data_IF_683659247476
#
_entry.id   IF_683659247476
#
_cell.length_a   1.000
_cell.length_b   1.000
_cell.length_c   1.000
_cell.angle_alpha   90.00
_cell.angle_beta   90.00
_cell.angle_gamma   90.00
#
_symmetry.space_group_name_H-M   'P 1'
#
loop_
_entity.id
_entity.type
_entity.pdbx_description
1 polymer ?
#
# COMPACT_ATOMS: atom_id res chain seq x y z
N UNK A 1 -7.18 40.22 4.30
CA UNK A 1 -6.59 39.69 3.76
C UNK A 1 -6.49 38.04 3.11
N UNK A 2 -5.81 38.11 2.19
CA UNK A 2 -5.85 36.10 2.06
C UNK A 2 -5.20 35.09 3.14
N UNK A 3 -3.79 35.80 3.83
CA UNK A 3 -3.86 35.22 5.06
C UNK A 3 -5.04 35.21 5.85
N UNK A 4 -5.83 35.98 6.28
CA UNK A 4 -6.86 35.59 7.67
C UNK A 4 -7.86 34.57 6.76
N UNK A 5 -8.27 35.16 5.41
CA UNK A 5 -9.53 34.64 4.93
C UNK A 5 -9.05 32.91 5.18
N UNK A 6 -7.52 32.41 4.94
CA UNK A 6 -6.79 30.96 5.42
C UNK A 6 -6.83 30.26 6.47
N UNK A 7 -6.37 31.23 7.66
CA UNK A 7 -6.28 31.17 8.93
C UNK A 7 -7.90 30.62 9.55
N UNK A 8 -9.23 31.52 8.91
CA UNK A 8 -10.26 31.39 9.19
C UNK A 8 -11.16 30.32 8.73
N UNK A 9 -10.35 29.90 7.31
CA UNK A 9 -11.54 28.64 6.99
C UNK A 9 -10.51 27.30 7.37
N UNK A 10 -9.51 27.18 7.60
CA UNK A 10 -8.56 26.24 8.63
C UNK A 10 -9.24 25.78 10.34
N UNK A 11 -9.73 26.75 10.83
CA UNK A 11 -10.17 26.63 12.15
C UNK A 11 -11.62 26.45 11.82
N UNK A 12 -12.44 26.67 11.01
CA UNK A 12 -13.63 25.89 10.53
C UNK A 12 -13.75 24.55 10.22
N UNK A 13 -12.78 24.09 9.47
CA UNK A 13 -12.23 22.87 9.45
C UNK A 13 -12.40 22.03 10.62
N UNK A 14 -13.00 21.80 11.14
CA UNK A 14 -13.15 20.72 12.40
C UNK A 14 -12.47 19.48 12.53
N UNK A 15 -12.71 18.63 11.36
CA UNK A 15 -12.52 17.62 11.43
C UNK A 15 -10.97 16.90 11.20
N UNK A 16 -10.25 17.69 10.04
CA UNK A 16 -9.15 17.38 9.65
C UNK A 16 -8.41 18.60 10.03
N UNK A 17 -8.37 19.23 10.84
CA UNK A 17 -7.70 20.31 11.47
C UNK A 17 -7.82 20.65 12.84
N UNK A 18 -6.71 19.65 13.76
CA UNK A 18 -7.04 20.60 15.20
C UNK A 18 -6.50 21.38 15.59
N UNK A 19 -5.84 22.03 15.39
CA UNK A 19 -4.74 23.02 15.67
C UNK A 19 -4.09 24.06 14.55
N UNK A 20 -4.65 25.67 14.84
CA UNK A 20 -3.59 26.54 13.47
C UNK A 20 -3.13 27.25 14.73
N UNK A 21 -1.68 27.68 14.77
CA UNK A 21 -0.76 28.53 14.97
C UNK A 21 -1.12 29.57 14.57
N UNK A 22 -1.50 30.47 14.57
CA UNK A 22 -1.25 32.17 13.87
C UNK A 22 -0.29 32.79 14.74
N UNK A 23 0.75 32.52 14.20
CA UNK A 23 1.95 32.75 14.71
C UNK A 23 2.19 34.66 14.25
N UNK A 24 1.73 34.56 12.79
CA UNK A 24 1.55 36.42 12.48
C UNK A 24 0.31 37.45 13.54
N UNK A 25 -0.50 36.52 14.02
CA UNK A 25 -0.69 37.77 15.25
C UNK A 25 -0.63 38.19 16.33
N UNK A 26 0.90 37.42 16.88
CA UNK A 26 1.97 38.41 18.37
C UNK A 26 2.49 38.89 17.18
N UNK A 27 3.11 39.73 17.63
CA UNK A 27 4.21 40.45 17.14
C UNK A 27 5.72 39.44 17.84
N UNK A 28 5.66 38.96 18.17
CA UNK A 28 6.75 38.56 19.13
C UNK A 28 7.15 37.25 18.61
N UNK A 29 5.76 36.25 17.91
CA UNK A 29 5.91 35.50 17.22
C UNK A 29 6.16 35.31 16.24
N UNK A 30 5.62 36.27 15.07
CA UNK A 30 5.45 37.20 13.62
C UNK A 30 7.09 36.85 12.95
N UNK A 31 8.06 37.42 14.25
CA UNK A 31 9.59 37.35 13.47
C UNK A 31 10.19 36.26 13.90
N UNK A 32 9.68 34.93 14.04
CA UNK A 32 9.86 33.70 13.78
C UNK A 32 9.62 33.07 12.33
N UNK A 33 8.41 33.35 12.07
CA UNK A 33 7.55 32.95 11.17
C UNK A 33 7.68 33.54 9.69
N UNK A 34 8.47 34.70 9.92
CA UNK A 34 8.61 35.50 8.85
C UNK A 34 10.36 35.25 8.05
N UNK A 35 10.51 35.07 6.76
CA UNK A 35 11.89 34.87 6.32
C UNK A 35 12.43 36.42 6.48
N UNK A 36 13.84 36.60 6.89
CA UNK A 36 14.72 37.60 6.68
C UNK A 36 14.21 38.85 5.69
N UNK A 37 13.98 38.31 4.44
CA UNK A 37 13.59 39.27 3.59
C UNK A 37 11.70 39.49 3.56
N UNK A 38 10.97 39.40 4.16
CA UNK A 38 9.54 39.15 4.37
C UNK A 38 8.80 38.78 3.71
N UNK A 39 9.31 37.78 2.59
CA UNK A 39 8.95 37.18 1.50
C UNK A 39 8.15 36.17 1.16
N UNK A 40 8.31 35.68 2.48
CA UNK A 40 7.92 34.05 2.98
C UNK A 40 7.16 34.36 4.10
N UNK A 41 6.63 33.68 4.43
CA UNK A 41 6.00 33.22 5.99
C UNK A 41 5.43 31.65 5.86
N UNK A 42 5.42 31.37 7.07
CA UNK A 42 4.60 29.99 7.34
C UNK A 42 3.73 29.93 8.24
N UNK A 43 3.18 28.98 8.21
CA UNK A 43 1.57 28.88 9.66
C UNK A 43 1.45 27.12 9.83
N UNK A 44 1.42 26.68 11.15
CA UNK A 44 1.78 25.44 11.41
C UNK A 44 -0.04 25.25 11.80
N UNK A 45 -0.11 24.42 11.20
CA UNK A 45 -1.24 23.18 11.54
C UNK A 45 -1.14 21.91 11.89
N UNK A 46 -1.72 21.77 12.67
CA UNK A 46 -2.15 20.29 13.54
C UNK A 46 -3.03 19.70 12.70
N UNK A 47 -2.99 18.60 12.20
CA UNK A 47 -4.30 18.11 11.43
C UNK A 47 -4.56 16.72 11.91
N UNK A 48 -5.71 15.90 12.01
CA UNK A 48 -6.03 15.03 12.74
C UNK A 48 -5.52 13.65 12.00
N UNK A 49 -5.17 12.89 12.43
CA UNK A 49 -4.92 11.66 11.91
C UNK A 49 -3.41 10.84 12.72
N UNK A 50 -2.71 10.07 12.65
CA UNK A 50 -1.23 9.28 13.01
C UNK A 50 -0.38 9.38 11.69
N UNK A 51 0.62 9.63 11.77
CA UNK A 51 1.60 9.28 10.93
C UNK A 51 1.36 7.81 10.05
N UNK A 52 1.05 7.93 8.77
CA UNK A 52 0.77 6.25 8.40
C UNK A 52 -0.60 5.82 8.05
N UNK A 53 -1.35 6.53 8.95
CA UNK A 53 -2.98 6.28 8.93
C UNK A 53 -3.41 7.46 7.35
N UNK A 54 -4.53 6.57 6.77
CA UNK A 54 -5.53 6.77 5.49
C UNK A 54 -5.92 8.63 6.43
N UNK A 55 -6.57 8.50 7.71
CA UNK A 55 -6.94 9.85 8.20
C UNK A 55 -6.38 11.06 8.04
N UNK A 56 -4.67 10.59 8.52
CA UNK A 56 -3.74 11.50 8.71
C UNK A 56 -3.68 12.63 6.72
N UNK A 57 -3.67 11.05 5.78
CA UNK A 57 -3.79 12.07 4.01
C UNK A 57 -4.42 12.02 3.57
N UNK A 58 -6.05 11.61 4.21
CA UNK A 58 -6.90 12.73 4.01
C UNK A 58 -7.33 14.36 4.26
N UNK A 59 -6.57 14.21 5.52
CA UNK A 59 -6.46 15.67 7.09
C UNK A 59 -5.31 16.27 5.87
N UNK A 60 -4.41 15.74 5.25
CA UNK A 60 -3.44 16.55 4.38
C UNK A 60 -3.99 17.03 3.12
N UNK A 61 -4.92 16.06 2.97
CA UNK A 61 -5.32 16.25 1.10
C UNK A 61 -6.54 17.49 1.47
N UNK A 62 -7.62 17.51 2.41
CA UNK A 62 -8.38 18.57 2.89
C UNK A 62 -7.93 19.95 3.12
N UNK A 63 -6.43 19.99 4.04
CA UNK A 63 -5.48 21.28 4.13
C UNK A 63 -4.85 22.09 2.82
N UNK A 64 -4.74 20.50 1.83
CA UNK A 64 -4.18 21.38 0.88
C UNK A 64 -5.31 22.00 -0.50
N UNK A 65 -6.33 21.04 -0.27
CA UNK A 65 -7.34 22.04 -0.87
C UNK A 65 -8.12 22.97 -0.08
N UNK A 66 -7.92 23.60 0.75
CA UNK A 66 -8.37 25.01 1.10
C UNK A 66 -7.29 25.28 0.89
N UNK A 67 -6.05 25.28 1.33
CA UNK A 67 -4.77 26.34 0.81
C UNK A 67 -4.90 26.52 -1.02
N UNK A 68 -5.22 25.71 -1.18
CA UNK A 68 -5.34 25.94 -3.16
C UNK A 68 -6.57 26.73 -3.35
N UNK A 69 -7.58 26.47 -2.77
CA UNK A 69 -8.83 27.67 -2.94
C UNK A 69 -8.50 29.04 -2.45
N UNK A 70 -7.67 28.95 -1.58
CA UNK A 70 -7.35 30.45 -0.78
C UNK A 70 -6.71 31.25 -1.73
N UNK A 71 -5.77 30.35 -2.32
CA UNK A 71 -4.75 31.29 -3.42
C UNK A 71 -4.92 31.24 -4.65
N UNK A 72 -6.22 30.33 -4.53
CA UNK A 72 -6.51 30.21 -6.98
C UNK A 72 -6.72 32.47 -7.13
N UNK A 73 -6.16 32.29 -8.25
CA UNK A 73 -5.79 33.43 -8.86
C UNK A 73 -4.66 35.28 -8.21
N UNK A 74 -4.45 34.28 -6.93
CA UNK A 74 -2.69 35.17 -6.18
C UNK A 74 -1.85 35.16 -7.17
N UNK A 75 -1.10 36.00 -6.62
CA UNK A 75 0.22 36.13 -6.86
C UNK A 75 1.25 35.97 -6.38
N UNK A 76 0.30 35.13 -5.14
CA UNK A 76 1.59 34.27 -3.55
C UNK A 76 1.20 32.89 -3.90
N UNK A 77 2.26 31.91 -3.95
CA UNK A 77 2.42 30.68 -3.86
C UNK A 77 1.96 30.32 -2.89
N UNK A 78 1.27 29.14 -2.05
CA UNK A 78 1.74 28.79 -1.16
C UNK A 78 1.60 27.04 -1.07
N UNK A 79 1.96 26.50 -0.35
CA UNK A 79 2.36 25.05 -0.50
C UNK A 79 2.04 24.16 1.11
N UNK A 80 1.71 23.03 1.36
CA UNK A 80 1.35 22.18 2.06
C UNK A 80 2.68 21.24 2.44
N UNK A 81 3.59 21.72 3.29
CA UNK A 81 4.73 21.05 3.51
C UNK A 81 4.87 20.63 5.66
N UNK A 82 5.67 19.86 5.66
CA UNK A 82 5.96 18.71 6.91
C UNK A 82 5.82 17.43 6.96
N UNK A 83 5.94 16.66 8.01
CA UNK A 83 6.16 15.13 8.24
C UNK A 83 4.61 14.73 7.91
N UNK A 84 3.32 15.02 7.87
CA UNK A 84 2.52 14.49 7.34
C UNK A 84 2.34 14.70 5.94
N UNK A 85 2.29 15.52 5.53
CA UNK A 85 2.25 15.74 3.68
C UNK A 85 3.70 14.75 3.39
N UNK A 86 4.67 14.96 3.45
CA UNK A 86 5.62 14.09 3.19
C UNK A 86 5.97 12.53 2.99
N UNK A 87 5.15 11.89 4.32
CA UNK A 87 4.53 10.91 4.18
C UNK A 87 3.57 10.46 3.48
N UNK A 88 2.47 11.34 3.20
CA UNK A 88 1.67 11.26 2.36
C UNK A 88 1.79 11.04 1.07
N UNK A 89 2.52 11.98 0.62
CA UNK A 89 3.06 12.11 -0.75
C UNK A 89 3.95 10.69 -1.08
N UNK A 90 4.79 10.55 -0.41
CA UNK A 90 5.43 9.15 0.21
C UNK A 90 5.02 7.80 -0.42
N UNK A 91 3.33 7.97 0.29
CA UNK A 91 2.62 6.55 0.04
C UNK A 91 1.88 6.26 -1.06
N UNK A 92 2.02 7.90 -1.61
CA UNK A 92 0.82 7.94 -2.65
C UNK A 92 1.54 7.39 -4.16
N UNK A 93 3.21 7.94 -4.10
CA UNK A 93 4.04 7.73 -4.55
C UNK A 93 4.17 6.12 -4.82
N UNK A 94 4.52 5.27 -3.83
CA UNK A 94 4.48 4.25 -3.71
C UNK A 94 3.42 3.26 -3.87
N UNK A 95 2.45 3.93 -3.88
CA UNK A 95 0.96 3.11 -4.64
C UNK A 95 1.03 2.88 -5.57
N UNK A 96 1.87 3.94 -6.43
CA UNK A 96 1.71 4.04 -7.93
C UNK A 96 2.77 3.22 -8.29
N UNK A 97 4.16 2.97 -7.97
CA UNK A 97 5.04 2.11 -8.00
C UNK A 97 4.52 0.53 -7.61
N UNK A 98 4.12 0.22 -6.53
CA UNK A 98 3.64 -1.07 -6.29
C UNK A 98 2.85 -1.19 -7.57
N UNK A 99 1.60 -0.44 -8.28
CA UNK A 99 0.27 -1.27 -9.16
C UNK A 99 1.44 -1.19 -10.35
N UNK A 100 2.66 -0.20 -10.64
CA UNK A 100 3.67 -0.68 -11.78
C UNK A 100 4.51 -2.24 -11.73
N UNK A 101 5.09 -1.93 -10.89
CA UNK A 101 5.92 -2.89 -10.27
C UNK A 101 4.75 -4.37 -10.31
N UNK A 102 3.83 -4.62 -9.58
CA UNK A 102 2.83 -5.65 -9.90
C UNK A 102 2.48 -6.12 -11.13
N UNK A 103 1.82 -5.34 -12.30
CA UNK A 103 2.02 -5.70 -13.76
C UNK A 103 3.20 -5.80 -14.08
N UNK A 104 4.21 -5.23 -13.89
CA UNK A 104 5.48 -5.68 -14.75
C UNK A 104 5.68 -7.15 -13.97
N UNK A 105 5.91 -7.40 -13.11
CA UNK A 105 6.12 -8.70 -12.63
C UNK A 105 5.03 -9.12 -12.88
N UNK A 106 3.83 -9.20 -12.97
CA UNK A 106 3.21 -10.31 -13.40
C UNK A 106 3.05 -10.98 -14.92
N UNK A 107 3.32 -9.66 -15.84
CA UNK A 107 4.04 -9.47 -17.59
C UNK A 107 5.01 -10.81 -17.35
N UNK A 108 6.17 -10.17 -16.82
CA UNK A 108 7.28 -10.81 -16.84
C UNK A 108 7.53 -12.26 -16.31
N UNK A 109 6.59 -13.18 -15.32
CA UNK A 109 6.03 -14.06 -15.33
C UNK A 109 5.24 -15.25 -16.00
N UNK A 110 4.42 -13.79 -16.39
CA UNK A 110 3.37 -14.95 -17.84
C UNK A 110 4.37 -14.94 -18.73
N UNK A 111 5.18 -14.24 -19.66
CA UNK A 111 6.27 -14.30 -20.36
C UNK A 111 7.12 -15.57 -20.40
N UNK A 112 7.73 -15.37 -18.86
CA UNK A 112 8.59 -16.76 -18.43
C UNK A 112 7.85 -17.82 -18.87
N UNK A 113 6.43 -18.11 -17.80
CA UNK A 113 5.39 -19.51 -18.01
C UNK A 113 5.36 -19.92 -19.79
N UNK A 114 4.72 -18.71 -20.80
CA UNK A 114 4.81 -18.66 -22.00
C UNK A 114 5.86 -19.99 -22.22
N UNK A 115 7.18 -18.89 -22.26
CA UNK A 115 8.35 -19.38 -23.41
C UNK A 115 8.17 -21.08 -22.45
N UNK A 116 8.23 -21.32 -21.02
CA UNK A 116 8.57 -22.87 -20.55
C UNK A 116 7.26 -23.80 -21.05
N UNK A 117 6.20 -23.73 -20.66
CA UNK A 117 5.07 -24.07 -20.83
C UNK A 117 4.91 -24.70 -22.69
N UNK A 118 5.33 -23.61 -23.36
CA UNK A 118 4.96 -23.15 -24.89
C UNK A 118 3.46 -23.69 -25.29
N UNK A 119 2.64 -23.16 -24.31
CA UNK A 119 1.32 -23.11 -24.18
C UNK A 119 0.40 -22.18 -23.58
N UNK A 120 -0.19 -21.28 -24.33
CA UNK A 120 -1.32 -20.07 -23.33
C UNK A 120 -1.86 -20.56 -22.51
N UNK A 121 -2.90 -21.68 -22.28
CA UNK A 121 -3.72 -22.31 -21.32
C UNK A 121 -2.94 -22.20 -19.96
N UNK A 122 -1.67 -23.47 -20.45
CA UNK A 122 -1.04 -23.81 -19.25
C UNK A 122 -0.60 -22.87 -18.96
N UNK A 123 0.28 -21.46 -19.06
CA UNK A 123 0.63 -20.69 -18.55
C UNK A 123 0.14 -19.67 -17.99
N UNK A 124 -1.35 -19.75 -18.53
CA UNK A 124 -2.67 -18.87 -18.06
C UNK A 124 -3.37 -19.43 -16.19
N UNK A 125 -3.00 -20.30 -16.47
CA UNK A 125 -3.92 -21.13 -14.99
C UNK A 125 -2.80 -20.85 -14.13
N UNK A 126 -1.86 -20.58 -13.75
CA UNK A 126 -1.04 -19.74 -12.31
C UNK A 126 -1.76 -18.46 -12.31
N UNK A 127 -1.61 -17.84 -13.43
CA UNK A 127 -1.95 -16.45 -13.29
C UNK A 127 -3.46 -16.37 -12.74
N UNK A 128 -4.56 -16.98 -13.04
CA UNK A 128 -5.65 -17.16 -12.43
C UNK A 128 -5.64 -17.24 -11.51
N UNK A 129 -5.13 -18.55 -10.59
CA UNK A 129 -4.68 -19.33 -9.43
C UNK A 129 -4.43 -18.02 -8.34
N UNK A 130 -2.91 -17.10 -9.26
CA UNK A 130 -2.49 -16.20 -8.40
C UNK A 130 -3.81 -14.74 -8.13
N UNK A 131 -4.12 -14.51 -8.93
CA UNK A 131 -5.07 -13.81 -9.24
C UNK A 131 -6.43 -13.96 -8.21
N UNK A 132 -7.15 -15.04 -8.67
CA UNK A 132 -8.06 -15.30 -7.39
C UNK A 132 -7.53 -15.10 -5.68
N UNK A 133 -6.20 -15.54 -5.63
CA UNK A 133 -5.87 -15.58 -4.54
C UNK A 133 -5.19 -14.60 -3.84
N UNK A 134 -5.00 -13.39 -4.64
CA UNK A 134 -5.01 -11.88 -4.05
C UNK A 134 -6.24 -11.36 -4.16
N UNK A 135 -7.40 -11.64 -4.77
CA UNK A 135 -8.37 -11.12 -4.60
C UNK A 135 -9.21 -11.50 -3.02
N UNK A 136 -9.19 -13.03 -2.90
CA UNK A 136 -9.45 -13.43 -1.40
C UNK A 136 -8.41 -12.85 -0.38
N UNK A 137 -7.03 -12.96 -0.60
CA UNK A 137 -6.04 -12.12 0.33
C UNK A 137 -6.26 -10.62 0.75
N UNK A 138 -7.05 -9.55 -0.46
CA UNK A 138 -7.16 -8.59 -0.09
C UNK A 138 -8.70 -8.48 0.29
N UNK A 139 -9.51 -9.11 0.34
CA UNK A 139 -11.13 -9.35 0.87
C UNK A 139 -11.12 -9.73 2.28
N UNK A 140 -9.68 -10.80 2.98
CA UNK A 140 -9.26 -10.97 4.17
C UNK A 140 -9.33 -10.01 4.82
N UNK A 141 -8.28 -9.13 4.12
CA UNK A 141 -7.47 -7.80 4.85
C UNK A 141 -8.25 -7.03 5.12
N UNK A 142 -9.38 -6.79 4.39
CA UNK A 142 -10.16 -5.68 4.24
C UNK A 142 -11.47 -5.77 5.30
N UNK A 143 -11.86 -6.92 5.38
CA UNK A 143 -12.56 -7.31 6.70
C UNK A 143 -11.89 -7.62 8.06
N UNK A 144 -10.55 -8.08 8.07
CA UNK A 144 -10.25 -7.56 8.95
C UNK A 144 -9.55 -6.05 9.77
N UNK A 145 -9.42 -5.11 8.58
CA UNK A 145 -9.72 -3.45 8.57
C UNK A 145 -10.85 -3.17 9.31
N UNK A 146 -12.07 -3.48 8.94
CA UNK A 146 -13.38 -3.65 9.37
C UNK A 146 -13.61 -3.70 10.68
N UNK A 147 -13.08 -4.75 11.25
CA UNK A 147 -12.93 -5.38 12.48
C UNK A 147 -12.19 -4.38 13.75
N UNK A 148 -11.63 -3.05 13.19
CA UNK A 148 -10.90 -2.48 13.55
C UNK A 148 -9.06 -3.09 13.74
N UNK A 149 -8.59 -3.54 12.97
CA UNK A 149 -7.33 -4.19 12.93
C UNK A 149 -6.78 -3.07 12.07
N UNK A 150 -5.45 -2.55 12.32
CA UNK A 150 -4.55 -1.67 11.67
C UNK A 150 -4.17 -2.85 10.76
N UNK A 151 -4.67 -2.04 9.73
CA UNK A 151 -3.84 -2.50 8.05
C UNK A 151 -3.36 -1.74 7.97
N UNK A 152 -1.51 -1.25 7.51
CA UNK A 152 -1.13 -0.77 6.27
C UNK A 152 -0.94 -1.09 5.24
N UNK A 153 -0.37 0.02 4.01
CA UNK A 153 -0.01 -0.51 2.94
C UNK A 153 1.14 -1.24 2.83
N UNK A 154 2.09 -1.45 3.73
CA UNK A 154 3.07 -2.40 3.87
C UNK A 154 2.44 -3.78 3.89
N UNK A 155 1.57 -3.84 4.56
CA UNK A 155 0.77 -4.92 4.82
C UNK A 155 0.31 -5.46 3.25
N UNK A 156 -0.30 -5.12 2.77
CA UNK A 156 -1.06 -5.20 1.03
C UNK A 156 0.32 -5.14 0.28
N UNK A 157 1.07 -4.49 0.31
CA UNK A 157 2.62 -4.62 -0.49
C UNK A 157 2.92 -6.41 -0.29
N UNK A 158 3.49 -6.42 0.95
CA UNK A 158 4.01 -7.62 1.38
C UNK A 158 3.24 -9.22 1.16
N UNK A 159 1.84 -8.93 1.36
CA UNK A 159 0.83 -9.97 1.06
C UNK A 159 0.91 -10.36 -0.85
N UNK A 160 1.07 -9.10 -1.25
CA UNK A 160 1.16 -9.06 -2.98
C UNK A 160 2.20 -10.04 -3.12
N UNK A 161 3.35 -9.14 -2.77
CA UNK A 161 4.65 -9.63 -2.89
C UNK A 161 4.62 -11.61 -2.83
N UNK A 162 4.21 -11.84 -1.80
CA UNK A 162 4.62 -13.24 -0.97
C UNK A 162 3.55 -14.13 -1.44
N UNK A 163 2.17 -13.58 -2.17
CA UNK A 163 1.45 -14.34 -3.18
C UNK A 163 1.97 -14.42 -4.92
N UNK A 164 2.40 -12.93 -5.12
CA UNK A 164 3.23 -13.30 -6.35
C UNK A 164 4.35 -14.17 -6.42
N UNK A 165 4.95 -14.47 -5.63
CA UNK A 165 6.23 -15.08 -5.59
C UNK A 165 5.92 -16.72 -5.25
N UNK A 166 5.67 -16.82 -3.84
CA UNK A 166 5.41 -18.07 -3.15
C UNK A 166 4.31 -19.08 -4.11
N UNK A 167 2.74 -18.28 -4.85
CA UNK A 167 1.96 -18.86 -5.69
C UNK A 167 2.30 -19.06 -6.89
N UNK A 168 3.06 -18.13 -7.63
CA UNK A 168 3.87 -19.11 -8.59
C UNK A 168 4.73 -19.53 -9.11
N UNK A 169 5.56 -20.15 -7.87
CA UNK A 169 6.24 -21.42 -7.21
C UNK A 169 5.47 -22.42 -7.20
N UNK A 170 5.03 -22.52 -6.11
CA UNK A 170 4.07 -23.77 -5.71
C UNK A 170 3.28 -24.32 -6.95
N UNK A 171 2.39 -23.52 -7.96
CA UNK A 171 2.12 -23.47 -9.00
C UNK A 171 2.65 -24.57 -10.17
N UNK A 172 3.69 -23.56 -10.36
CA UNK A 172 4.96 -24.46 -10.88
C UNK A 172 5.35 -25.89 -11.16
N UNK A 173 5.83 -25.59 -9.55
CA UNK A 173 5.60 -26.94 -9.22
C UNK A 173 4.48 -27.81 -9.24
N UNK A 174 3.42 -27.90 -9.35
CA UNK A 174 2.17 -28.37 -9.39
C UNK A 174 2.30 -28.97 -10.52
N UNK A 175 2.12 -28.13 -11.47
CA UNK A 175 2.41 -28.36 -13.39
C UNK A 175 3.41 -29.21 -13.26
N UNK A 176 4.18 -29.24 -13.10
CA UNK A 176 6.17 -29.90 -13.74
C UNK A 176 5.55 -31.02 -13.33
N UNK A 177 5.11 -31.42 -11.82
CA UNK A 177 4.74 -32.72 -11.18
C UNK A 177 3.67 -33.21 -12.06
N UNK A 178 2.47 -32.49 -12.27
CA UNK A 178 1.64 -33.43 -13.57
C UNK A 178 2.17 -33.73 -14.35
N UNK A 179 2.90 -32.44 -15.00
CA UNK A 179 3.85 -33.62 -16.37
C UNK A 179 4.24 -34.51 -16.57
N UNK A 180 5.35 -34.46 -15.28
CA UNK A 180 6.36 -35.84 -14.98
C UNK A 180 5.33 -37.33 -14.78
N UNK A 181 4.41 -37.10 -14.42
CA UNK A 181 2.99 -38.16 -14.60
C UNK A 181 2.49 -38.23 -15.33
N UNK A 182 2.19 -37.18 -16.57
CA UNK A 182 1.52 -37.58 -17.60
C UNK A 182 2.65 -38.08 -18.64
N UNK A 183 4.23 -37.71 -18.31
CA UNK A 183 4.71 -38.49 -19.26
C UNK A 183 5.43 -39.98 -19.21
N UNK A 184 5.01 -40.15 -17.46
CA UNK A 184 5.03 -41.36 -17.28
C UNK A 184 3.82 -42.43 -17.95
N UNK A 185 3.18 -42.01 -18.49
CA UNK A 185 1.94 -42.35 -19.31
C UNK A 185 0.44 -42.75 -17.81
N UNK A 186 0.81 -41.95 -16.95
CA UNK A 186 -0.59 -42.15 -15.74
C UNK A 186 -1.66 -41.41 -16.66
N UNK A 187 -2.75 -41.78 -16.15
CA UNK A 187 -4.03 -40.98 -16.71
C UNK A 187 -4.25 -39.66 -16.05
N UNK A 188 -5.47 -39.26 -17.09
CA UNK A 188 -4.80 -37.36 -16.42
C UNK A 188 -5.29 -37.22 -15.05
N UNK A 189 -6.91 -37.64 -14.84
CA UNK A 189 -7.03 -37.80 -13.33
C UNK A 189 -6.44 -38.11 -12.32
N UNK A 190 -5.36 -39.43 -12.45
CA UNK A 190 -4.50 -40.02 -11.62
C UNK A 190 -3.27 -39.07 -11.86
N UNK A 191 -3.33 -38.22 -12.81
CA UNK A 191 -2.06 -37.72 -12.25
C UNK A 191 -2.15 -36.08 -11.81
N UNK A 192 -3.36 -35.54 -11.85
CA UNK A 192 -3.97 -34.58 -11.18
C UNK A 192 -3.67 -35.30 -9.81
N UNK A 193 -3.99 -36.20 -9.03
CA UNK A 193 -4.66 -36.83 -7.68
C UNK A 193 -3.23 -36.69 -7.35
N UNK A 194 -2.09 -37.56 -7.95
CA UNK A 194 -1.06 -37.95 -7.49
C UNK A 194 -0.02 -36.30 -7.30
N UNK A 195 -0.15 -35.58 -8.22
CA UNK A 195 0.54 -34.18 -8.42
C UNK A 195 0.15 -33.49 -6.90
N UNK A 196 -1.48 -33.46 -7.00
CA UNK A 196 -1.97 -32.83 -5.84
C UNK A 196 -1.44 -33.65 -4.50
N UNK A 197 -1.65 -34.25 -3.92
CA UNK A 197 -1.35 -35.24 -3.12
C UNK A 197 0.26 -35.43 -2.74
N UNK A 198 0.92 -35.05 -3.36
CA UNK A 198 2.49 -34.98 -3.46
C UNK A 198 2.66 -33.84 -2.80
N UNK A 199 2.62 -32.42 -3.61
CA UNK A 199 2.90 -31.48 -4.01
C UNK A 199 1.91 -30.17 -2.77
N UNK A 200 0.55 -31.23 -2.49
CA UNK A 200 -0.21 -30.07 -1.67
C UNK A 200 0.61 -30.49 -0.23
N UNK A 201 0.63 -31.30 -0.19
CA UNK A 201 1.54 -31.61 1.69
C UNK A 201 2.48 -30.31 1.78
N UNK A 202 3.37 -30.36 0.60
CA UNK A 202 5.21 -29.35 0.68
C UNK A 202 4.29 -27.75 0.76
N UNK A 203 3.06 -27.47 0.23
CA UNK A 203 2.75 -26.46 0.20
C UNK A 203 1.74 -26.09 2.00
N UNK A 204 1.08 -26.94 1.61
CA UNK A 204 0.45 -26.75 3.21
C UNK A 204 1.42 -27.14 4.16
N UNK A 205 2.88 -27.18 4.59
CA UNK A 205 3.89 -27.51 5.01
C UNK A 205 4.66 -25.98 5.30
N UNK A 206 4.29 -25.77 3.93
CA UNK A 206 5.56 -24.59 3.83
C UNK A 206 4.38 -22.97 4.53
N UNK A 207 3.46 -22.85 3.71
CA UNK A 207 2.26 -21.90 4.34
C UNK A 207 2.13 -22.23 5.74
N UNK A 208 2.18 -23.11 6.45
CA UNK A 208 2.08 -23.11 8.05
C UNK A 208 3.51 -22.45 8.43
N UNK A 209 4.76 -22.95 8.23
CA UNK A 209 5.51 -22.08 8.33
C UNK A 209 5.85 -20.83 8.51
N UNK A 210 5.52 -20.37 7.06
CA UNK A 210 5.35 -18.64 7.11
C UNK A 210 4.61 -18.19 7.94
N UNK A 211 3.28 -18.78 7.99
CA UNK A 211 1.90 -18.74 8.61
C UNK A 211 2.47 -18.29 10.16
N UNK A 212 3.22 -19.38 10.89
CA UNK A 212 3.74 -19.34 12.20
C UNK A 212 4.83 -18.15 11.97
N UNK A 213 5.78 -18.02 11.39
CA UNK A 213 6.64 -17.06 11.69
C UNK A 213 5.99 -15.51 11.15
N UNK A 214 5.12 -15.12 10.71
CA UNK A 214 4.45 -13.84 10.68
C UNK A 214 3.68 -13.79 12.39
N UNK A 215 3.09 -14.93 12.42
CA UNK A 215 2.24 -14.78 13.78
C UNK A 215 3.15 -14.67 15.19
N UNK A 216 4.68 -15.22 15.15
CA UNK A 216 5.84 -15.03 15.80
C UNK A 216 6.27 -13.29 15.79
N UNK A 217 5.91 -12.77 15.15
CA UNK A 217 6.28 -11.15 15.30
C UNK A 217 4.87 -10.54 15.51
N UNK A 218 4.26 -10.92 15.95
CA UNK A 218 2.87 -10.35 17.05
C UNK A 218 3.65 -10.57 18.19
N UNK A 219 5.04 -11.20 18.58
CA UNK A 219 5.19 -11.31 20.09
C UNK A 219 6.28 -10.95 20.32
N UNK A 220 7.10 -9.82 18.73
CA UNK A 220 7.88 -9.40 18.81
C UNK A 220 7.90 -7.44 19.14
N UNK A 221 7.83 -7.45 19.90
CA UNK A 221 7.54 -5.46 20.70
C UNK A 221 8.30 -5.07 20.04
N UNK A 222 8.14 -4.56 19.15
CA UNK A 222 8.84 -3.86 17.73
C UNK A 222 7.53 -2.21 18.04
N UNK A 223 8.23 -1.44 19.06
CA UNK A 223 7.70 -0.38 18.98
C UNK A 223 8.66 1.03 18.18
N UNK A 224 8.42 0.21 17.22
CA UNK A 224 9.17 1.28 15.57
C UNK A 224 7.92 1.73 14.78
N UNK A 225 6.86 1.55 14.92
CA UNK A 225 5.71 1.89 13.82
C UNK A 225 4.68 2.32 15.05
#
# INVERSE_FOLDING_TARGET
>A
TQYANLVSRLRAETTHVLLVQDLLADPVTATQALSQDGKAWYLPVGVAGTLGDPAAAESVTAVRAIVADAFDGSSTTARVTGPPSTFSDQIAEAEHDLLFISIATAGLIALILLIVYRSVFTALLPLLVIGISLAVGRGVLSALGELGMPVSQFTVAFMTAILLGAGTDYTVFLISRYHEQRRAQVAPDQAVEHATASIGRVILASAATVALAFAAMVFANLSVF
#
